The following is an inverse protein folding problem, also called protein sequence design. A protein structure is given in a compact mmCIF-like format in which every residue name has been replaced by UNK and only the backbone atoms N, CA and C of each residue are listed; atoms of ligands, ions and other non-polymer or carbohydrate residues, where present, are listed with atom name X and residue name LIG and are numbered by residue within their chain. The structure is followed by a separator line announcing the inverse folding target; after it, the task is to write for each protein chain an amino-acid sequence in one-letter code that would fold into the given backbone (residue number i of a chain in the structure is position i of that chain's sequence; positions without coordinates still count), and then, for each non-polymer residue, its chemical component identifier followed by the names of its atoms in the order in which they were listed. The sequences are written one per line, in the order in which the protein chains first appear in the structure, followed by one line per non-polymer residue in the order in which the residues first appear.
data_IF_092336228500
#
_entry.id   IF_092336228500
#
_cell.length_a   1.000
_cell.length_b   1.000
_cell.length_c   1.000
_cell.angle_alpha   90.00
_cell.angle_beta   90.00
_cell.angle_gamma   90.00
#
_symmetry.space_group_name_H-M   'P 1'
#
loop_
_entity.id
_entity.type
_entity.pdbx_description
1 polymer ?
#
# COMPACT_ATOMS: atom_id res chain seq x y z
N UNK A 1 -4.61 1.53 -12.13
CA UNK A 1 -5.80 1.47 -11.18
C UNK A 1 -6.72 2.07 -11.00
N UNK A 2 -7.06 3.04 -12.10
CA UNK A 2 -8.43 3.83 -12.37
C UNK A 2 -10.02 2.10 -13.15
N UNK A 3 -8.81 1.70 -14.28
CA UNK A 3 -9.81 0.72 -14.85
C UNK A 3 -10.10 -0.56 -13.84
N UNK A 4 -9.37 -1.00 -12.79
CA UNK A 4 -9.64 -1.93 -11.88
C UNK A 4 -11.37 -1.38 -11.55
N UNK A 5 -11.52 0.17 -10.97
CA UNK A 5 -12.32 0.44 -9.97
C UNK A 5 -13.58 0.41 -11.33
N UNK A 6 -13.21 1.07 -11.95
CA UNK A 6 -14.57 0.93 -13.42
C UNK A 6 -14.89 -0.47 -13.41
N UNK A 7 -14.08 -1.53 -13.54
CA UNK A 7 -14.63 -3.10 -14.19
C UNK A 7 -15.53 -2.98 -12.95
N UNK A 8 -15.24 -3.05 -11.59
CA UNK A 8 -15.60 -3.00 -10.57
C UNK A 8 -17.26 -2.51 -10.00
N UNK A 9 -17.57 -1.52 -11.04
CA UNK A 9 -18.58 -0.89 -10.43
C UNK A 9 -19.85 -1.44 -11.91
N UNK A 10 -19.14 -2.10 -12.82
CA UNK A 10 -19.65 -3.00 -14.23
C UNK A 10 -20.47 -4.03 -13.59
N UNK A 11 -19.62 -4.67 -12.86
CA UNK A 11 -19.93 -5.85 -11.94
C UNK A 11 -21.09 -5.90 -11.49
N UNK A 12 -21.25 -4.70 -9.99
CA UNK A 12 -22.60 -4.34 -9.29
C UNK A 12 -23.61 -3.86 -10.26
N UNK A 13 -23.47 -3.89 -11.59
CA UNK A 13 -25.00 -3.92 -12.41
C UNK A 13 -25.52 -5.27 -12.91
N UNK A 14 -24.11 -6.00 -13.16
CA UNK A 14 -24.18 -7.29 -13.26
C UNK A 14 -25.18 -8.20 -12.59
N UNK A 15 -24.03 -8.26 -11.38
CA UNK A 15 -24.83 -8.69 -10.05
C UNK A 15 -26.11 -8.08 -9.71
N UNK A 16 -27.27 -9.38 -9.57
CA UNK A 16 -28.58 -8.37 -9.35
C UNK A 16 -28.15 -7.24 -7.69
N UNK A 17 -28.72 -6.09 -8.16
CA UNK A 17 -28.64 -5.06 -7.14
C UNK A 17 -28.62 -5.09 -5.57
N UNK A 18 -29.93 -6.73 -5.51
CA UNK A 18 -30.52 -7.57 -4.30
C UNK A 18 -29.07 -7.96 -3.58
N UNK A 19 -28.80 -8.72 -4.25
CA UNK A 19 -27.83 -9.82 -3.64
C UNK A 19 -26.48 -9.24 -2.94
N UNK A 20 -25.77 -8.31 -3.26
CA UNK A 20 -24.88 -7.43 -2.84
C UNK A 20 -25.06 -6.12 -1.87
N UNK A 21 -26.19 -5.45 -2.09
CA UNK A 21 -26.20 -4.54 -1.06
C UNK A 21 -26.65 -4.84 -0.18
N UNK A 22 -27.32 -5.81 0.16
CA UNK A 22 -28.00 -6.11 1.66
C UNK A 22 -27.08 -6.96 2.44
N UNK A 23 -25.76 -7.42 1.79
CA UNK A 23 -24.39 -8.11 2.63
C UNK A 23 -23.90 -6.30 3.28
N UNK A 24 -24.40 -6.83 4.33
CA UNK A 24 -24.08 -5.83 5.72
C UNK A 24 -22.18 -5.09 5.62
N UNK A 25 -22.16 -4.04 5.72
CA UNK A 25 -21.13 -3.14 5.64
C UNK A 25 -19.71 -3.41 6.20
N UNK A 26 -20.21 -4.47 7.47
CA UNK A 26 -19.60 -5.11 8.66
C UNK A 26 -18.52 -6.30 8.04
N UNK A 27 -19.31 -6.99 6.82
CA UNK A 27 -18.55 -7.84 6.19
C UNK A 27 -17.39 -8.03 5.31
N UNK A 28 -17.11 -6.67 4.70
CA UNK A 28 -15.73 -5.87 4.06
C UNK A 28 -14.68 -5.96 4.43
N UNK A 29 -14.68 -6.13 5.66
CA UNK A 29 -13.50 -6.17 6.39
C UNK A 29 -13.47 -7.27 7.68
N UNK A 30 -14.51 -7.95 8.10
CA UNK A 30 -14.42 -8.68 9.02
C UNK A 30 -14.09 -10.19 8.56
N UNK A 31 -12.76 -10.60 7.39
CA UNK A 31 -12.36 -11.44 6.88
C UNK A 31 -10.83 -11.32 6.70
N UNK A 32 -10.98 -9.79 7.01
CA UNK A 32 -9.28 -10.10 6.75
C UNK A 32 -8.61 -11.11 7.81
N UNK A 33 -7.53 -11.60 7.05
CA UNK A 33 -6.54 -12.64 8.15
C UNK A 33 -5.85 -12.10 8.76
N UNK A 34 -5.81 -12.25 10.15
CA UNK A 34 -5.27 -11.48 11.11
C UNK A 34 -3.30 -12.26 10.65
N UNK A 35 -2.40 -11.37 11.00
CA UNK A 35 -0.96 -11.35 11.01
C UNK A 35 -0.76 -13.50 11.99
N UNK A 36 -0.78 -14.12 11.63
CA UNK A 36 0.13 -15.15 12.20
C UNK A 36 1.41 -15.37 13.16
N UNK A 37 1.29 -15.43 14.32
CA UNK A 37 2.57 -15.17 15.74
C UNK A 37 3.33 -15.73 15.18
N UNK A 38 4.89 -15.10 15.43
CA UNK A 38 6.14 -15.99 15.57
C UNK A 38 6.43 -16.22 13.78
N UNK A 39 5.78 -15.38 12.91
CA UNK A 39 6.29 -16.16 11.54
C UNK A 39 6.10 -14.77 11.07
N UNK A 40 8.05 -14.80 10.38
CA UNK A 40 8.74 -13.63 9.24
C UNK A 40 7.58 -13.45 8.33
N UNK A 41 7.37 -12.11 8.20
CA UNK A 41 6.02 -11.82 7.11
C UNK A 41 7.12 -10.01 6.70
N UNK A 42 6.89 -10.33 5.26
CA UNK A 42 6.91 -8.63 4.76
C UNK A 42 6.21 -7.77 4.74
N UNK A 43 6.29 -6.99 5.34
CA UNK A 43 5.42 -5.32 5.61
C UNK A 43 5.33 -4.67 3.79
N UNK A 44 4.22 -4.67 3.39
CA UNK A 44 3.84 -3.94 1.46
C UNK A 44 3.65 -2.71 2.15
N UNK A 45 2.61 -2.23 3.08
CA UNK A 45 1.92 -1.27 3.01
C UNK A 45 1.49 -1.22 4.20
N UNK A 46 0.92 0.26 4.32
CA UNK A 46 -0.24 0.68 5.28
C UNK A 46 -1.45 0.84 4.88
N UNK A 47 -2.59 1.07 5.16
CA UNK A 47 -3.85 1.43 5.09
C UNK A 47 -4.49 1.78 6.00
N UNK A 48 -5.15 3.03 5.79
CA UNK A 48 -6.19 3.54 6.87
C UNK A 48 -7.63 3.24 6.42
N UNK A 49 -8.31 2.43 7.36
CA UNK A 49 -9.70 1.93 7.30
C UNK A 49 -10.75 2.90 7.75
N UNK A 50 -11.21 4.03 7.00
CA UNK A 50 -12.40 5.26 7.36
C UNK A 50 -13.42 4.78 8.20
N UNK A 51 -13.83 3.51 8.00
CA UNK A 51 -14.90 3.14 8.93
C UNK A 51 -15.30 2.74 10.73
N UNK A 52 -13.63 2.44 10.23
CA UNK A 52 -13.29 1.81 11.93
C UNK A 52 -11.79 2.66 11.95
N UNK A 53 -11.54 3.91 11.91
CA UNK A 53 -10.65 4.51 12.01
C UNK A 53 -9.39 4.27 12.49
N UNK A 54 -9.04 3.10 11.88
CA UNK A 54 -7.80 2.40 12.06
C UNK A 54 -6.74 2.15 10.87
N UNK A 55 -5.50 2.24 11.36
CA UNK A 55 -4.68 1.85 10.54
C UNK A 55 -4.34 0.29 10.83
N UNK A 56 -4.18 -0.30 8.87
CA UNK A 56 -4.31 -1.74 9.33
C UNK A 56 -3.07 -1.50 8.70
N UNK A 57 -1.93 -2.68 8.90
CA UNK A 57 -0.40 -2.82 8.03
C UNK A 57 -0.94 -4.57 7.13
N UNK A 58 -0.67 -4.33 6.28
CA UNK A 58 -0.71 -5.48 5.04
C UNK A 58 0.56 -6.14 4.96
N UNK A 59 0.60 -7.70 5.55
CA UNK A 59 1.97 -8.51 5.54
C UNK A 59 1.78 -9.38 4.29
N UNK A 60 3.10 -9.99 3.76
CA UNK A 60 2.56 -10.82 2.81
C UNK A 60 4.03 -12.00 3.33
N UNK A 61 3.17 -13.55 3.49
CA UNK A 61 4.15 -14.20 4.01
C UNK A 61 4.48 -14.74 2.69
N UNK A 62 5.83 -15.39 2.62
CA UNK A 62 6.11 -15.94 1.37
C UNK A 62 5.80 -17.70 1.65
N UNK A 63 5.79 -17.95 2.48
CA UNK A 63 5.36 -19.39 3.09
C UNK A 63 4.23 -20.01 2.74
N UNK A 64 3.02 -18.96 2.97
CA UNK A 64 1.57 -19.54 3.01
C UNK A 64 1.49 -19.17 1.24
N UNK A 65 2.16 -17.95 0.70
CA UNK A 65 1.58 -16.98 -0.60
C UNK A 65 0.48 -16.69 -0.04
N UNK A 66 0.34 -16.03 1.04
CA UNK A 66 -0.74 -15.17 1.41
C UNK A 66 -0.30 -13.82 1.88
N UNK A 67 -1.72 -13.18 1.95
CA UNK A 67 -1.60 -11.84 2.55
C UNK A 67 -2.64 -11.92 4.04
N UNK A 68 -1.82 -11.41 5.11
CA UNK A 68 -2.46 -11.02 6.07
C UNK A 68 -2.21 -9.08 6.71
N UNK A 69 -3.03 -8.97 7.93
CA UNK A 69 -2.96 -8.16 7.98
C UNK A 69 -2.83 -8.06 9.62
N UNK A 70 -2.46 -6.65 10.53
CA UNK A 70 -2.68 -6.48 11.53
C UNK A 70 -3.43 -4.90 12.06
N UNK A 71 -4.20 -4.89 13.16
CA UNK A 71 -4.67 -3.64 12.88
C UNK A 71 -3.96 -3.13 14.13
N UNK A 72 -3.91 -1.54 13.85
CA UNK A 72 -3.09 -0.92 14.81
C UNK A 72 -3.83 -0.54 16.45
N UNK A 73 -2.88 -1.02 16.89
CA UNK A 73 -3.41 -0.88 18.58
C UNK A 73 -2.42 -0.03 19.55
N UNK A 74 -2.00 1.19 18.88
CA UNK A 74 -1.26 2.07 19.31
C UNK A 74 -1.81 3.37 19.78
N UNK A 75 -3.30 3.12 18.85
CA UNK A 75 -4.11 4.46 18.85
C UNK A 75 -3.48 5.91 18.44
N UNK A 76 -2.56 5.94 17.08
CA UNK A 76 -2.30 6.76 16.15
C UNK A 76 -2.82 7.57 15.99
N UNK A 77 -2.92 9.05 15.89
CA UNK A 77 -3.98 9.40 15.18
C UNK A 77 -3.18 10.95 14.38
N UNK A 78 -3.80 11.36 13.38
CA UNK A 78 -3.66 11.84 12.36
C UNK A 78 -2.97 13.54 12.66
N UNK A 79 -2.80 14.11 12.42
CA UNK A 79 -1.85 15.69 12.86
C UNK A 79 -1.36 16.02 11.62
N UNK A 80 -1.34 17.63 12.36
CA UNK A 80 0.06 18.13 11.11
C UNK A 80 0.25 18.99 11.95
N UNK A 81 1.22 20.33 11.76
CA UNK A 81 1.86 21.07 12.37
C UNK A 81 1.62 22.42 11.69
N UNK A 82 1.70 23.40 13.02
CA UNK A 82 1.80 24.70 12.43
C UNK A 82 2.53 25.98 13.42
N UNK A 83 3.10 27.17 12.76
CA UNK A 83 3.67 27.90 13.78
C UNK A 83 3.20 28.84 15.13
N UNK A 84 4.25 28.87 15.58
CA UNK A 84 3.18 29.59 16.98
C UNK A 84 2.70 31.01 17.09
N UNK A 85 3.12 31.67 15.66
CA UNK A 85 2.18 32.89 15.48
C UNK A 85 0.86 32.57 15.04
N UNK A 86 0.30 31.66 14.47
CA UNK A 86 -0.82 31.17 14.71
C UNK A 86 -1.85 30.27 16.03
N UNK A 87 -1.00 30.32 17.25
CA UNK A 87 -1.77 29.99 18.19
C UNK A 87 -2.81 30.29 18.37
N UNK A 88 -3.65 31.55 18.51
CA UNK A 88 -4.62 31.89 18.44
C UNK A 88 -6.14 31.24 17.34
N UNK A 89 -5.46 30.81 16.25
CA UNK A 89 -6.33 30.18 14.99
C UNK A 89 -6.58 29.17 15.31
N UNK A 90 -5.31 28.12 15.97
CA UNK A 90 -5.53 26.59 16.50
C UNK A 90 -6.37 26.61 17.46
N UNK A 91 -6.63 27.45 18.68
CA UNK A 91 -6.75 26.99 19.87
C UNK A 91 -8.05 27.45 19.08
N UNK A 92 -8.84 28.06 18.39
CA UNK A 92 -9.97 28.17 17.99
C UNK A 92 -10.41 26.98 17.18
N UNK A 93 -10.00 26.24 16.37
CA UNK A 93 -10.09 24.97 15.84
C UNK A 93 -10.52 23.98 17.01
N UNK A 94 -9.77 24.22 17.91
CA UNK A 94 -9.58 22.70 19.10
C UNK A 94 -10.91 23.31 20.12
N UNK A 95 -11.14 24.08 20.15
CA UNK A 95 -12.51 25.13 21.37
C UNK A 95 -13.47 24.69 20.28
N UNK A 96 -13.69 24.62 19.14
CA UNK A 96 -15.23 24.91 18.12
C UNK A 96 -15.52 23.03 17.90
N UNK A 97 -14.42 22.30 18.16
CA UNK A 97 -14.68 21.29 17.79
C UNK A 97 -13.86 20.07 18.75
N UNK A 98 -14.86 20.07 19.74
CA UNK A 98 -14.20 18.96 20.99
C UNK A 98 -13.18 17.88 20.60
N UNK A 99 -13.32 17.64 19.67
CA UNK A 99 -12.26 16.27 18.99
C UNK A 99 -11.04 16.23 18.39
N UNK A 100 -10.45 17.66 18.30
CA UNK A 100 -9.03 17.96 18.49
C UNK A 100 -8.46 18.42 19.32
N UNK A 101 -6.74 18.07 19.49
CA UNK A 101 -5.91 18.48 20.46
C UNK A 101 -4.81 19.18 20.17
N UNK A 102 -4.13 20.07 20.82
CA UNK A 102 -3.42 20.86 20.50
C UNK A 102 -2.01 20.32 21.92
N UNK A 103 -0.80 20.64 21.01
CA UNK A 103 0.25 19.66 21.69
C UNK A 103 1.25 20.67 21.21
N UNK A 104 2.52 21.81 22.12
CA UNK A 104 3.19 21.93 21.84
C UNK A 104 4.85 21.48 21.83
N UNK A 105 5.47 21.38 20.65
CA UNK A 105 6.00 20.48 20.76
C UNK A 105 7.71 21.22 19.98
N UNK A 106 8.34 20.59 19.64
CA UNK A 106 10.23 21.51 19.20
C UNK A 106 10.53 20.72 17.62
N UNK A 107 10.82 20.97 16.58
CA UNK A 107 11.17 20.88 15.82
C UNK A 107 12.22 21.68 15.07
N UNK A 108 13.49 20.88 14.35
CA UNK A 108 14.33 21.54 13.99
C UNK A 108 14.06 22.27 12.38
N UNK A 109 13.87 23.25 12.33
CA UNK A 109 13.76 24.28 11.10
C UNK A 109 14.86 24.00 10.10
N UNK A 110 14.72 23.25 9.07
CA UNK A 110 15.32 22.92 7.93
C UNK A 110 16.26 23.97 7.20
N UNK A 111 15.80 25.26 7.04
CA UNK A 111 16.36 26.12 6.83
C UNK A 111 17.22 27.10 7.35
N UNK A 112 16.66 27.01 8.88
CA UNK A 112 17.72 28.28 9.73
C UNK A 112 18.39 26.78 10.64
N UNK A 113 18.76 25.85 10.45
CA UNK A 113 19.27 24.84 11.32
C UNK A 113 19.22 25.37 13.06
N UNK A 114 18.16 25.09 13.24
CA UNK A 114 17.70 25.59 14.52
C UNK A 114 16.53 25.20 14.98
N UNK A 115 16.53 24.41 16.42
CA UNK A 115 15.26 24.24 17.11
C UNK A 115 14.14 25.58 17.28
N UNK A 116 13.08 25.11 16.73
CA UNK A 116 11.81 26.24 17.13
C UNK A 116 10.72 25.44 17.55
N UNK A 117 10.15 26.33 18.25
CA UNK A 117 8.91 25.85 19.28
C UNK A 117 7.82 26.07 17.64
N UNK A 118 7.04 24.46 17.85
CA UNK A 118 5.94 24.69 16.67
C UNK A 118 4.58 24.32 17.59
N UNK A 119 3.42 24.35 17.04
CA UNK A 119 1.92 23.75 17.59
C UNK A 119 1.83 21.98 16.41
N UNK A 120 1.78 21.47 17.25
CA UNK A 120 1.15 20.00 17.12
C UNK A 120 -0.27 20.10 16.84
N UNK A 121 -1.12 20.06 15.90
CA UNK A 121 -2.56 20.10 15.98
C UNK A 121 -2.85 18.26 15.58
N UNK A 122 -3.72 18.11 16.68
CA UNK A 122 -4.17 16.44 16.51
C UNK A 122 -5.27 16.03 15.72
N UNK A 123 -5.97 15.84 14.64
CA UNK A 123 -7.54 15.51 14.65
C UNK A 123 -7.76 14.29 14.80
N UNK A 124 -9.39 13.74 15.12
CA UNK A 124 -10.05 12.48 14.93
C UNK A 124 -10.00 11.80 13.75
N UNK A 125 -9.53 12.27 12.90
CA UNK A 125 -9.65 10.93 11.76
C UNK A 125 -8.79 12.31 10.46
N UNK A 126 -7.90 11.38 8.87
CA UNK A 126 -7.12 11.89 8.43
C UNK A 126 -7.66 13.27 7.63
N UNK A 127 -8.81 13.38 7.15
CA UNK A 127 -10.10 14.00 5.95
C UNK A 127 -10.14 15.44 6.96
N UNK A 128 -9.77 15.39 8.30
CA UNK A 128 -10.16 16.43 8.99
C UNK A 128 -8.96 17.23 9.55
N UNK A 129 -7.68 16.78 8.68
CA UNK A 129 -6.46 17.71 8.96
C UNK A 129 -6.26 18.12 7.35
N UNK A 130 -6.76 17.66 5.75
CA UNK A 130 -5.82 18.02 4.74
C UNK A 130 -7.24 17.12 3.64
N UNK A 131 -8.55 17.29 3.79
CA UNK A 131 -9.22 16.44 2.69
C UNK A 131 -10.52 16.94 2.78
N UNK A 132 -11.13 18.05 3.51
CA UNK A 132 -12.21 18.37 3.19
C UNK A 132 -12.19 20.43 3.27
N UNK A 133 -13.06 21.09 2.54
CA UNK A 133 -12.99 22.48 2.58
C UNK A 133 -12.90 23.19 3.92
N UNK A 134 -13.35 22.17 5.29
CA UNK A 134 -13.11 22.60 6.39
C UNK A 134 -12.00 22.22 7.18
N UNK A 135 -10.99 21.49 6.59
CA UNK A 135 -9.89 20.85 7.20
C UNK A 135 -9.31 21.84 7.69
N UNK A 136 -8.45 21.30 8.73
CA UNK A 136 -7.12 22.19 9.68
C UNK A 136 -6.48 23.18 8.40
N UNK A 137 -5.98 22.37 7.17
CA UNK A 137 -5.33 22.74 6.15
C UNK A 137 -5.46 24.15 5.27
N UNK A 138 -7.16 24.16 5.46
CA UNK A 138 -7.88 25.26 4.72
C UNK A 138 -7.81 26.40 6.18
N UNK A 139 -8.35 26.48 7.14
CA UNK A 139 -8.38 27.12 8.33
C UNK A 139 -6.63 28.35 8.40
N UNK A 140 -5.57 26.77 8.64
CA UNK A 140 -4.18 27.55 8.79
C UNK A 140 -3.38 27.07 8.26
N UNK A 141 -1.97 28.27 8.01
CA UNK A 141 -0.93 27.33 7.31
C UNK A 141 -0.55 26.51 8.26
N UNK A 142 -0.01 25.28 7.34
CA UNK A 142 0.45 24.04 8.37
C UNK A 142 1.44 23.29 7.62
N UNK A 143 1.70 22.26 8.26
CA UNK A 143 3.45 21.42 7.16
C UNK A 143 2.54 19.78 7.55
N UNK A 144 2.87 19.22 7.03
CA UNK A 144 2.63 17.77 7.12
C UNK A 144 1.29 17.28 7.06
N UNK A 145 0.45 18.70 6.22
CA UNK A 145 -0.75 18.29 6.05
C UNK A 145 -0.92 17.47 4.99
N UNK A 146 -0.17 17.42 3.96
CA UNK A 146 -0.41 16.83 2.34
C UNK A 146 0.19 15.97 2.43
N UNK A 147 0.93 15.15 3.83
CA UNK A 147 1.55 14.08 3.86
C UNK A 147 0.18 13.06 4.31
N UNK A 148 0.08 11.76 3.54
CA UNK A 148 -0.85 10.78 3.67
C UNK A 148 -0.77 10.27 4.98
N UNK A 149 -2.05 10.08 5.77
CA UNK A 149 -2.26 10.01 7.22
C UNK A 149 -0.91 8.62 7.25
N UNK A 150 -1.18 7.43 6.70
CA UNK A 150 -1.08 6.11 6.89
C UNK A 150 0.73 5.81 6.39
N UNK A 151 0.78 7.30 5.93
CA UNK A 151 2.86 7.23 5.47
C UNK A 151 2.86 7.83 6.97
N UNK A 152 2.90 9.04 7.55
CA UNK A 152 2.93 9.26 8.71
C UNK A 152 3.21 8.41 9.78
N UNK A 153 1.81 7.68 9.80
CA UNK A 153 1.93 6.26 10.47
C UNK A 153 3.12 5.77 10.56
N UNK A 154 3.69 5.45 9.11
CA UNK A 154 5.04 4.66 9.03
C UNK A 154 5.86 5.18 9.55
N UNK A 155 6.28 6.37 9.52
CA UNK A 155 7.07 7.01 9.71
C UNK A 155 7.09 7.11 10.91
N UNK A 156 6.21 7.65 12.23
CA UNK A 156 6.25 7.71 13.42
C UNK A 156 6.19 6.83 14.46
N UNK A 157 6.03 5.55 13.70
CA UNK A 157 6.18 4.37 13.64
C UNK A 157 7.81 3.25 13.33
N UNK A 158 8.54 4.02 12.78
CA UNK A 158 9.15 2.90 12.24
C UNK A 158 9.29 2.13 11.57
N UNK A 159 8.37 2.09 10.30
CA UNK A 159 7.94 0.75 10.40
C UNK A 159 8.10 1.18 8.49
N UNK A 160 8.88 0.15 8.21
CA UNK A 160 9.81 0.58 6.98
C UNK A 160 9.12 -0.70 5.61
N UNK A 161 8.33 -0.38 5.08
CA UNK A 161 7.73 -1.48 3.94
C UNK A 161 8.61 -2.34 2.97
N UNK A 162 8.86 -3.69 2.86
CA UNK A 162 9.68 -3.69 2.20
C UNK A 162 10.97 -4.63 3.72
N UNK A 163 10.69 -4.75 5.15
CA UNK A 163 11.25 -5.09 5.95
C UNK A 163 10.36 -6.56 6.67
N UNK A 164 10.76 -7.45 6.90
CA UNK A 164 10.22 -8.58 7.39
C UNK A 164 9.75 -8.29 8.94
N UNK A 165 8.99 -8.48 9.39
CA UNK A 165 8.39 -8.44 10.95
C UNK A 165 7.70 -9.91 11.58
N UNK A 166 7.87 -10.10 12.46
CA UNK A 166 6.96 -10.67 13.49
C UNK A 166 5.68 -10.31 14.25
N UNK A 167 4.56 -11.36 14.15
CA UNK A 167 3.66 -10.40 15.82
C UNK A 167 4.17 -11.28 16.72
N UNK A 168 4.40 -10.67 17.96
CA UNK A 168 4.27 -11.28 19.26
C UNK A 168 3.49 -10.63 19.97
N UNK A 169 2.22 -11.37 20.29
CA UNK A 169 1.28 -10.97 21.06
C UNK A 169 0.57 -9.97 20.19
N UNK A 170 0.42 -8.56 21.13
CA UNK A 170 -0.40 -7.72 20.47
C UNK A 170 1.13 -6.43 19.78
N UNK A 171 2.29 -7.15 19.93
CA UNK A 171 3.16 -6.14 19.14
C UNK A 171 3.63 -6.60 17.89
N UNK A 172 4.20 -5.77 16.87
CA UNK A 172 4.47 -5.84 16.16
C UNK A 172 6.23 -5.73 16.26
N UNK A 173 6.99 -6.42 15.93
CA UNK A 173 8.87 -6.77 16.28
C UNK A 173 9.80 -6.75 14.10
N UNK A 174 10.44 -5.69 14.15
CA UNK A 174 10.81 -6.13 13.11
C UNK A 174 11.84 -7.76 13.38
N UNK A 175 11.89 -8.31 12.44
CA UNK A 175 12.79 -9.24 12.04
C UNK A 175 13.83 -9.38 11.22
N UNK A 176 15.06 -9.82 11.68
CA UNK A 176 16.20 -9.84 11.50
C UNK A 176 16.52 -11.40 10.82
N UNK A 177 17.18 -11.26 9.60
CA UNK A 177 17.61 -12.31 9.08
C UNK A 177 18.90 -12.19 9.42
N UNK A 178 19.40 -13.84 9.59
CA UNK A 178 21.10 -13.72 10.22
C UNK A 178 21.90 -13.30 8.58
N UNK A 179 23.14 -12.52 9.47
CA UNK A 179 23.75 -12.71 8.13
C UNK A 179 24.69 -13.53 8.11
N UNK A 180 25.31 -13.95 6.91
CA UNK A 180 26.01 -15.23 6.82
C UNK A 180 27.25 -14.67 7.40
N UNK A 181 28.56 -15.03 7.63
CA UNK A 181 29.87 -15.07 8.38
C UNK A 181 30.39 -14.51 7.25
N UNK A 182 30.43 -15.10 6.12
CA UNK A 182 31.22 -14.30 4.78
C UNK A 182 30.44 -13.01 4.53
N UNK A 183 29.25 -13.11 4.17
CA UNK A 183 28.82 -11.70 3.69
C UNK A 183 29.11 -10.88 5.24
N UNK A 184 29.02 -11.02 6.22
CA UNK A 184 29.54 -10.17 7.39
C UNK A 184 31.17 -9.51 6.84
N UNK A 185 32.03 -10.73 6.64
CA UNK A 185 33.60 -10.29 6.48
C UNK A 185 33.84 -9.35 5.31
N UNK A 186 32.95 -10.16 4.08
CA UNK A 186 33.10 -9.30 3.08
C UNK A 186 32.35 -7.88 3.23
N UNK A 187 31.82 -7.33 3.55
CA UNK A 187 31.18 -6.43 4.00
C UNK A 187 32.32 -5.67 4.84
N UNK A 188 32.90 -5.97 5.60
CA UNK A 188 34.11 -5.67 7.11
C UNK A 188 35.19 -5.08 6.14
N UNK A 189 35.78 -5.92 5.08
CA UNK A 189 36.99 -6.01 4.07
C UNK A 189 36.27 -4.55 3.87
N UNK A 190 35.49 -4.47 2.42
CA UNK A 190 34.84 -3.39 1.95
C UNK A 190 34.70 -2.45 2.03
N UNK A 191 34.65 -2.13 3.60
CA UNK A 191 33.83 -0.71 4.06
C UNK A 191 34.96 -0.30 4.90
N UNK A 192 35.49 -1.25 5.77
CA UNK A 192 36.92 -1.15 6.55
C UNK A 192 38.26 -0.84 6.08
N UNK A 193 38.59 -1.15 4.60
CA UNK A 193 39.56 -0.15 3.52
C UNK A 193 39.20 1.00 3.24
N UNK A 194 37.93 1.25 2.78
CA UNK A 194 37.20 2.63 2.86
C UNK A 194 37.69 3.71 3.61
N UNK A 195 37.30 3.05 4.71
CA UNK A 195 37.41 3.59 6.74
C UNK A 195 38.39 3.92 6.78
N UNK A 196 39.88 3.13 6.51
CA UNK A 196 40.82 3.68 6.86
C UNK A 196 42.08 4.49 6.22
N UNK A 197 41.34 5.16 4.85
CA UNK A 197 41.50 6.14 3.95
C UNK A 197 40.75 7.50 4.39
N UNK A 198 40.05 7.68 5.15
CA UNK A 198 38.92 8.60 5.62
C UNK A 198 39.74 8.76 6.93
N UNK A 199 40.68 8.66 7.73
CA UNK A 199 41.23 9.13 8.94
C UNK A 199 40.42 10.04 9.47
N UNK A 200 39.52 9.78 10.21
CA UNK A 200 39.01 11.17 11.03
C UNK A 200 38.14 10.42 12.60
N UNK A 201 38.90 10.83 13.69
CA UNK A 201 38.08 10.85 15.00
C UNK A 201 37.24 11.24 15.38
N UNK A 202 35.82 10.94 15.21
CA UNK A 202 34.70 10.92 16.24
C UNK A 202 33.28 10.64 15.81
N UNK A 203 32.93 10.95 14.73
CA UNK A 203 32.16 10.03 13.48
C UNK A 203 32.52 8.69 13.12
N UNK A 204 33.13 7.78 13.38
CA UNK A 204 33.64 6.34 13.08
C UNK A 204 32.45 5.33 13.90
N UNK A 205 32.15 5.90 14.93
CA UNK A 205 30.68 4.90 15.30
C UNK A 205 29.47 4.81 14.96
N UNK A 206 29.16 5.83 14.67
CA UNK A 206 27.63 6.46 13.96
C UNK A 206 27.99 5.77 12.49
N UNK A 207 28.52 5.85 11.86
CA UNK A 207 29.19 5.18 10.48
C UNK A 207 29.04 3.69 10.16
N UNK A 208 29.54 3.55 10.87
CA UNK A 208 29.57 1.93 11.43
C UNK A 208 28.16 1.45 11.51
N UNK A 209 27.47 1.69 12.64
CA UNK A 209 26.28 1.32 12.98
C UNK A 209 25.86 1.56 11.62
N UNK A 210 25.81 2.77 11.12
CA UNK A 210 24.64 3.08 9.60
C UNK A 210 25.01 2.00 8.60
N UNK A 211 26.22 1.70 8.29
CA UNK A 211 26.87 0.80 7.21
C UNK A 211 26.11 -1.22 7.46
N UNK A 212 26.86 -1.08 9.12
CA UNK A 212 26.07 -2.48 9.92
C UNK A 212 24.15 -2.52 9.38
N UNK A 213 23.57 -1.84 9.42
CA UNK A 213 22.24 -1.21 9.74
C UNK A 213 21.90 -1.35 8.18
N UNK A 214 22.70 -0.81 6.99
CA UNK A 214 22.36 -1.13 5.53
C UNK A 214 22.78 -2.51 5.48
N UNK A 215 23.96 -3.55 5.80
CA UNK A 215 24.19 -4.42 5.56
C UNK A 215 22.88 -5.31 6.02
N UNK A 216 22.49 -5.68 7.06
CA UNK A 216 21.59 -5.92 7.77
C UNK A 216 19.89 -6.15 6.61
N UNK A 217 19.48 -5.03 5.91
CA UNK A 217 18.62 -4.69 5.71
C UNK A 217 19.12 -5.15 3.60
N UNK A 218 20.05 -5.16 3.42
CA UNK A 218 20.20 -5.84 1.73
C UNK A 218 20.80 -7.23 1.92
N UNK A 219 20.73 -7.94 3.21
CA UNK A 219 20.72 -9.30 3.15
C UNK A 219 19.35 -10.08 3.60
N UNK A 220 18.44 -9.65 3.56
CA UNK A 220 17.54 -9.74 3.55
C UNK A 220 16.80 -10.90 2.29
N UNK A 221 16.39 -11.40 2.55
CA UNK A 221 15.95 -12.47 1.62
C UNK A 221 14.96 -12.10 0.85
N UNK A 222 14.99 -11.61 0.15
CA UNK A 222 14.09 -11.53 -1.75
C UNK A 222 12.79 -12.04 -1.50
N UNK A 223 11.23 -11.76 -1.30
CA UNK A 223 10.32 -12.72 -1.15
C UNK A 223 10.00 -13.32 -2.98
N UNK A 224 9.98 -14.28 -2.64
CA UNK A 224 8.80 -14.42 -3.35
C UNK A 224 7.76 -14.31 -3.85
N UNK A 225 7.13 -12.89 -4.16
CA UNK A 225 6.29 -12.68 -3.87
C UNK A 225 4.91 -13.14 -5.32
N UNK A 226 3.81 -14.35 -5.03
CA UNK A 226 3.26 -14.08 -5.60
C UNK A 226 1.98 -13.52 -6.52
N UNK A 227 2.42 -13.45 -7.54
CA UNK A 227 1.69 -12.36 -8.48
C UNK A 227 1.49 -12.42 -10.06
N UNK A 228 0.40 -11.81 -10.68
CA UNK A 228 0.04 -12.14 -11.76
C UNK A 228 -0.07 -10.69 -12.42
N UNK A 229 0.48 -10.76 -13.75
CA UNK A 229 0.40 -9.64 -14.68
C UNK A 229 -1.36 -9.75 -15.24
N UNK A 230 -1.27 -8.69 -15.36
CA UNK A 230 -3.55 -8.62 -16.23
C UNK A 230 -3.24 -7.52 -17.57
N UNK A 231 -3.24 -7.59 -18.49
CA UNK A 231 -3.29 -6.96 -19.31
C UNK A 231 -5.17 -6.71 -20.02
N UNK A 232 -5.61 -5.94 -20.38
CA UNK A 232 -7.33 -6.03 -20.83
C UNK A 232 -7.50 -5.15 -22.26
N UNK A 233 -7.74 -5.70 -23.23
CA UNK A 233 -8.39 -5.09 -24.29
C UNK A 233 -9.89 -5.03 -23.97
N UNK A 234 -10.54 -3.60 -24.34
CA UNK A 234 -11.67 -3.27 -24.66
C UNK A 234 -12.24 -2.72 -25.87
N UNK A 235 -12.64 -2.97 -26.32
CA UNK A 235 -13.50 -2.92 -27.71
C UNK A 235 -13.72 -1.44 -28.18
N UNK A 236 -12.91 -1.02 -29.02
CA UNK A 236 -12.62 0.19 -29.62
C UNK A 236 -12.96 0.71 -31.20
N UNK A 237 -13.60 2.26 -31.55
CA UNK A 237 -13.90 2.15 -32.76
C UNK A 237 -12.37 2.52 -33.05
N UNK A 238 -12.81 2.36 -34.67
CA UNK A 238 -11.20 2.51 -35.55
C UNK A 238 -10.75 4.16 -35.69
N UNK A 239 -9.03 4.13 -35.01
CA UNK A 239 -8.63 5.52 -35.23
C UNK A 239 -9.11 6.39 -33.74
N UNK A 240 -9.75 5.73 -32.45
CA UNK A 240 -10.19 5.81 -31.41
C UNK A 240 -9.67 5.13 -30.11
N UNK A 241 -9.06 5.89 -29.34
CA UNK A 241 -8.33 5.34 -28.26
C UNK A 241 -10.11 5.23 -27.23
N UNK A 242 -10.35 4.00 -26.27
CA UNK A 242 -11.34 4.01 -25.54
C UNK A 242 -10.89 4.92 -24.41
N UNK A 243 -12.17 5.85 -24.08
CA UNK A 243 -11.46 6.20 -22.30
C UNK A 243 -12.38 5.63 -21.24
N UNK A 244 -11.91 5.91 -20.16
CA UNK A 244 -12.12 5.37 -19.11
C UNK A 244 -14.22 5.61 -18.59
N UNK A 245 -14.42 6.86 -19.48
CA UNK A 245 -16.23 7.03 -19.73
C UNK A 245 -16.83 6.46 -20.50
N UNK A 246 -15.95 6.00 -21.35
CA UNK A 246 -16.54 4.51 -22.78
C UNK A 246 -17.16 3.36 -22.04
N UNK A 247 -17.87 3.25 -21.36
CA UNK A 247 -18.74 2.01 -20.44
C UNK A 247 -19.71 1.67 -20.96
N UNK A 248 -20.02 1.74 -21.90
CA UNK A 248 -20.67 0.81 -23.09
C UNK A 248 -19.83 -0.36 -23.87
N UNK A 249 -18.48 0.15 -23.93
CA UNK A 249 -18.05 -1.22 -24.95
C UNK A 249 -17.47 -2.28 -23.86
N UNK A 250 -17.49 -3.28 -24.53
CA UNK A 250 -16.94 -4.16 -23.59
C UNK A 250 -15.80 -5.05 -24.06
N UNK A 251 -15.19 -5.39 -22.51
CA UNK A 251 -13.87 -6.25 -22.54
C UNK A 251 -14.06 -7.65 -23.52
N UNK A 252 -13.13 -7.05 -24.38
CA UNK A 252 -12.99 -8.10 -25.75
C UNK A 252 -11.75 -9.11 -25.73
N UNK A 253 -10.87 -8.84 -24.65
CA UNK A 253 -9.86 -9.96 -23.93
C UNK A 253 -9.31 -9.48 -22.69
N UNK A 254 -8.48 -10.49 -21.98
CA UNK A 254 -7.99 -10.52 -20.48
C UNK A 254 -6.85 -11.15 -20.79
N UNK A 255 -5.29 -10.86 -21.05
CA UNK A 255 -4.12 -11.58 -20.57
C UNK A 255 -3.88 -11.54 -19.25
N UNK A 256 -2.97 -12.70 -19.23
CA UNK A 256 -2.54 -13.24 -17.64
C UNK A 256 -1.11 -13.63 -17.68
N UNK A 257 -0.30 -13.15 -16.85
CA UNK A 257 1.09 -13.62 -17.31
C UNK A 257 1.27 -13.82 -15.52
N UNK A 258 1.60 -14.78 -14.84
CA UNK A 258 2.37 -14.92 -13.50
C UNK A 258 3.67 -15.53 -13.26
N UNK A 259 4.25 -15.15 -12.11
CA UNK A 259 5.60 -16.00 -11.63
C UNK A 259 5.96 -17.45 -11.34
N UNK A 260 4.55 -17.83 -10.98
CA UNK A 260 4.93 -19.33 -11.19
C UNK A 260 4.09 -19.92 -12.51
N UNK A 261 4.31 -19.67 -13.35
CA UNK A 261 4.21 -20.23 -14.56
C UNK A 261 3.00 -20.07 -15.53
N UNK A 262 2.12 -19.15 -14.52
CA UNK A 262 0.88 -19.47 -15.35
C UNK A 262 0.84 -18.21 -16.26
N UNK A 263 0.18 -19.09 -17.45
CA UNK A 263 -0.85 -18.40 -18.54
C UNK A 263 -1.76 -18.42 -19.23
N UNK A 264 -2.85 -17.36 -19.44
CA UNK A 264 -3.83 -17.42 -19.97
C UNK A 264 -4.10 -16.28 -20.83
N UNK A 265 -4.97 -16.52 -21.86
CA UNK A 265 -6.00 -15.20 -22.44
C UNK A 265 -7.44 -15.67 -22.59
N UNK A 266 -8.07 -15.04 -21.76
CA UNK A 266 -9.67 -15.10 -22.41
C UNK A 266 -10.06 -14.18 -22.95
N UNK A 267 -10.79 -14.34 -24.34
CA UNK A 267 -11.32 -13.53 -25.60
C UNK A 267 -12.63 -13.80 -25.51
N UNK A 268 -13.38 -12.74 -25.58
CA UNK A 268 -14.60 -12.35 -25.82
C UNK A 268 -15.27 -13.16 -27.36
N UNK A 269 -15.46 -14.52 -27.57
CA UNK A 269 -16.24 -15.00 -28.72
C UNK A 269 -16.93 -13.38 -29.61
N UNK A 270 -16.57 -13.67 -31.09
CA UNK A 270 -16.67 -12.53 -32.07
C UNK A 270 -18.08 -12.66 -32.59
N UNK A 271 -18.64 -11.37 -32.56
CA UNK A 271 -20.08 -11.34 -32.83
C UNK A 271 -20.34 -12.29 -34.58
N UNK A 272 -19.66 -12.48 -35.36
CA UNK A 272 -19.54 -12.81 -36.58
C UNK A 272 -18.13 -13.97 -36.74
N UNK A 273 -18.55 -15.52 -36.71
CA UNK A 273 -17.51 -16.43 -36.56
C UNK A 273 -17.37 -16.46 -38.30
N UNK A 274 -16.21 -15.60 -38.23
CA UNK A 274 -15.43 -16.15 -39.49
C UNK A 274 -15.25 -18.07 -39.01
N UNK A 275 -15.19 -18.63 -40.19
CA UNK A 275 -14.83 -20.47 -39.89
C UNK A 275 -13.42 -20.31 -39.86
N UNK A 276 -12.31 -19.89 -39.69
CA UNK A 276 -11.21 -19.94 -39.85
C UNK A 276 -10.60 -20.68 -38.29
N UNK A 277 -10.28 -21.84 -38.64
CA UNK A 277 -9.84 -23.11 -37.85
C UNK A 277 -8.84 -22.39 -37.05
N UNK A 278 -9.14 -22.13 -36.07
CA UNK A 278 -8.29 -21.00 -34.92
C UNK A 278 -7.66 -22.78 -34.27
N UNK A 279 -6.21 -22.95 -34.68
CA UNK A 279 -5.30 -23.60 -34.24
C UNK A 279 -5.25 -23.37 -32.54
N UNK A 280 -5.70 -24.16 -31.77
CA UNK A 280 -5.86 -24.00 -30.32
C UNK A 280 -4.37 -23.66 -29.74
N UNK A 281 -4.42 -23.03 -29.49
CA UNK A 281 -3.16 -21.96 -28.42
C UNK A 281 -4.17 -22.66 -27.10
N UNK A 282 -2.91 -24.02 -26.43
CA UNK A 282 -3.21 -24.11 -24.86
C UNK A 282 -4.19 -22.86 -24.31
N UNK A 283 -3.08 -21.96 -24.21
CA UNK A 283 -3.64 -20.40 -23.19
C UNK A 283 -4.70 -19.81 -23.65
N UNK A 284 -5.01 -20.07 -25.10
CA UNK A 284 -6.75 -19.07 -25.12
C UNK A 284 -7.69 -20.00 -24.90
N UNK A 285 -8.17 -19.01 -24.55
CA UNK A 285 -9.77 -19.64 -23.89
C UNK A 285 -10.97 -18.90 -23.98
N UNK A 286 -11.78 -19.30 -24.84
CA UNK A 286 -13.04 -18.71 -25.63
C UNK A 286 -14.29 -18.43 -24.54
N UNK A 287 -14.87 -17.15 -24.54
CA UNK A 287 -15.84 -17.03 -23.73
C UNK A 287 -17.17 -16.42 -24.46
N UNK A 288 -17.70 -16.90 -24.04
CA UNK A 288 -19.37 -17.05 -25.22
C UNK A 288 -20.12 -15.42 -24.82
N UNK A 289 -19.43 -15.12 -23.57
CA UNK A 289 -20.53 -13.59 -23.33
C UNK A 289 -19.07 -12.51 -22.34
N UNK A 290 -19.54 -11.63 -22.27
CA UNK A 290 -18.92 -10.66 -21.82
C UNK A 290 -18.95 -11.03 -19.96
N UNK A 291 -19.81 -11.81 -19.67
CA UNK A 291 -19.74 -11.86 -18.43
C UNK A 291 -19.54 -13.00 -17.56
N UNK A 292 -19.08 -14.13 -18.89
CA UNK A 292 -18.38 -15.33 -17.92
C UNK A 292 -16.87 -15.03 -18.50
N UNK A 293 -15.97 -14.18 -19.32
CA UNK A 293 -14.96 -13.41 -19.12
C UNK A 293 -14.92 -12.95 -17.81
N UNK A 294 -15.23 -11.81 -17.62
CA UNK A 294 -15.01 -11.06 -16.37
C UNK A 294 -15.41 -11.80 -15.24
N UNK A 295 -15.92 -12.92 -15.26
CA UNK A 295 -16.35 -13.77 -14.15
C UNK A 295 -14.99 -14.65 -13.23
N UNK A 296 -14.52 -15.11 -15.13
CA UNK A 296 -12.98 -15.74 -15.10
C UNK A 296 -12.02 -15.00 -14.66
N UNK A 297 -12.16 -14.58 -15.35
CA UNK A 297 -11.21 -12.85 -14.88
C UNK A 297 -10.96 -12.94 -13.40
N UNK A 298 -11.85 -12.47 -12.70
CA UNK A 298 -12.12 -12.63 -11.14
C UNK A 298 -11.46 -13.39 -10.45
N UNK A 299 -11.88 -14.97 -10.70
CA UNK A 299 -11.30 -16.23 -10.45
C UNK A 299 -10.21 -16.14 -10.27
N UNK A 300 -9.25 -16.00 -11.93
CA UNK A 300 -8.42 -16.13 -11.83
C UNK A 300 -7.36 -15.00 -10.58
N UNK A 301 -7.89 -13.58 -11.04
CA UNK A 301 -7.46 -12.66 -9.61
C UNK A 301 -7.38 -12.84 -8.59
N UNK A 302 -8.57 -13.78 -8.03
CA UNK A 302 -8.85 -14.13 -6.59
C UNK A 302 -7.48 -15.08 -6.16
N UNK A 303 -7.18 -16.31 -7.11
CA UNK A 303 -5.81 -16.81 -6.72
C UNK A 303 -4.86 -16.05 -6.39
N UNK A 304 -4.70 -14.98 -6.59
CA UNK A 304 -3.13 -14.40 -6.56
C UNK A 304 -3.07 -13.19 -5.17
N UNK A 305 -2.43 -12.94 -4.57
CA UNK A 305 -2.48 -12.33 -3.37
C UNK A 305 -2.09 -10.81 -4.44
N UNK A 306 -1.34 -10.70 -5.22
CA UNK A 306 -0.49 -9.54 -5.77
C UNK A 306 -1.15 -9.33 -7.21
N UNK A 307 -1.64 -8.30 -8.01
CA UNK A 307 -2.08 -7.91 -9.29
C UNK A 307 -1.29 -6.39 -9.72
N UNK A 308 -0.54 -6.86 -10.60
CA UNK A 308 0.15 -6.24 -12.05
C UNK A 308 0.01 -5.76 -12.39
N UNK A 309 -0.75 -4.32 -12.45
CA UNK A 309 -1.16 -4.02 -14.07
C UNK A 309 -0.83 -2.39 -14.55
#
# INVERSE_FOLDING_TARGET
MKLLIYSYSKLNNILTQQDYFQSDKRKRYGDLQELPENTPSLLLSAIYLGDEQKVYLKFYDSTSSRIYFWRDRTNHKPYCYTKMQYKNTAEKIVQLEKKYSLESTKKIDLISDREIDILKIIAPDPLSIGGTDNSVREKVTSWEADIKYHENYLYDTGLIPGSYYIRKGEEIKRFEYPISNKVQEELKNLLWNKIKEEEDKDGNNEYRQYITNWAKLLNQPIPNLKRVSIDIEVESEEGRMPTPRDHDRPVIAVGFVANDGFKKVLVLEPSESRDDHHSFIQEVEICKTEKELLKKTFQIINSYPIIVT
#
